data_IF_145639369098
#
_entry.id   IF_145639369098
#
_cell.length_a   1.000
_cell.length_b   1.000
_cell.length_c   1.000
_cell.angle_alpha   90.00
_cell.angle_beta   90.00
_cell.angle_gamma   90.00
#
_symmetry.space_group_name_H-M   'P 1'
#
loop_
_entity.id
_entity.type
_entity.pdbx_description
1 polymer ?
#
# COMPACT_ATOMS: atom_id res chain seq x y z
N UNK A 1 -11.34 8.93 31.42
CA UNK A 1 -10.59 8.02 30.40
C UNK A 1 -11.17 7.07 29.23
N UNK A 2 -12.01 6.38 29.55
CA UNK A 2 -12.05 5.59 28.11
C UNK A 2 -12.77 6.16 26.98
N UNK A 3 -13.53 7.51 27.24
CA UNK A 3 -13.90 8.39 26.12
C UNK A 3 -12.03 8.76 25.20
N UNK A 4 -11.20 8.92 26.08
CA UNK A 4 -9.86 9.69 25.46
C UNK A 4 -9.08 8.67 24.52
N UNK A 5 -9.10 7.18 24.98
CA UNK A 5 -8.37 5.76 24.34
C UNK A 5 -9.42 5.80 23.40
N UNK A 6 -10.62 5.85 22.82
CA UNK A 6 -11.87 6.03 21.85
C UNK A 6 -11.14 6.98 20.69
N UNK A 7 -11.27 7.61 21.63
CA UNK A 7 -10.83 8.84 20.18
C UNK A 7 -9.29 9.26 19.84
N UNK A 8 -8.25 8.43 20.84
CA UNK A 8 -7.10 8.41 19.97
C UNK A 8 -6.93 7.14 18.80
N UNK A 9 -8.24 6.18 19.53
CA UNK A 9 -8.00 5.28 18.25
C UNK A 9 -8.70 5.48 16.91
N UNK A 10 -9.34 6.36 17.10
CA UNK A 10 -10.29 6.75 16.38
C UNK A 10 -9.28 7.50 14.98
N UNK A 11 -8.53 8.47 15.61
CA UNK A 11 -7.53 9.19 14.95
C UNK A 11 -6.41 8.21 14.31
N UNK A 12 -5.61 7.63 14.95
CA UNK A 12 -5.01 6.60 14.38
C UNK A 12 -5.63 5.59 13.07
N UNK A 13 -6.76 4.65 13.36
CA UNK A 13 -7.51 4.67 12.05
C UNK A 13 -7.71 5.44 11.12
N UNK A 14 -8.31 6.67 11.68
CA UNK A 14 -7.92 7.70 10.33
C UNK A 14 -6.86 8.17 9.43
N UNK A 15 -6.10 8.22 10.39
CA UNK A 15 -4.12 8.19 9.33
C UNK A 15 -4.15 6.89 8.55
N UNK A 16 -4.33 5.74 9.24
CA UNK A 16 -4.24 4.41 8.55
C UNK A 16 -4.85 4.01 7.03
N UNK A 17 -6.38 4.41 7.59
CA UNK A 17 -6.95 4.81 5.93
C UNK A 17 -6.40 5.59 4.68
N UNK A 18 -6.71 7.03 5.38
CA UNK A 18 -5.85 7.86 4.42
C UNK A 18 -4.48 7.37 3.94
N UNK A 19 -3.99 6.66 4.45
CA UNK A 19 -2.37 5.98 3.72
C UNK A 19 -3.15 5.24 2.70
N UNK A 20 -4.25 4.38 3.07
CA UNK A 20 -4.38 3.18 2.58
C UNK A 20 -5.24 3.80 1.58
N UNK A 21 -6.18 4.71 1.35
CA UNK A 21 -6.61 5.71 0.23
C UNK A 21 -5.41 6.50 -0.98
N UNK A 22 -4.27 6.67 -0.46
CA UNK A 22 -3.05 7.32 -0.57
C UNK A 22 -2.58 6.18 -1.79
N UNK A 23 -2.53 5.09 -1.34
CA UNK A 23 -1.40 3.72 -2.04
C UNK A 23 -2.37 3.28 -3.03
N UNK A 24 -3.81 2.87 -2.70
CA UNK A 24 -4.91 1.85 -3.47
C UNK A 24 -3.80 2.53 -5.49
N UNK A 25 -3.70 2.10 -6.36
CA UNK A 25 -3.97 2.42 -7.24
C UNK A 25 -5.12 2.45 -8.27
N UNK A 26 -5.27 2.95 -9.41
CA UNK A 26 -6.72 3.32 -9.78
C UNK A 26 -7.85 2.08 -10.02
N UNK A 27 -7.31 1.03 -10.53
CA UNK A 27 -8.10 -0.13 -9.72
C UNK A 27 -8.73 -0.21 -8.21
N UNK A 28 -8.42 1.02 -7.82
CA UNK A 28 -8.88 0.33 -6.53
C UNK A 28 -8.15 -0.18 -4.98
N UNK A 29 -7.23 -1.09 -5.79
CA UNK A 29 -6.32 -2.01 -5.07
C UNK A 29 -5.13 -1.99 -4.94
N UNK A 30 -4.48 -2.34 -3.62
CA UNK A 30 -3.25 -2.14 -3.15
C UNK A 30 -2.08 -2.38 -4.24
N UNK A 31 -1.23 -1.61 -4.36
CA UNK A 31 0.52 -2.18 -4.67
C UNK A 31 0.76 -3.80 -4.04
N UNK A 32 1.68 -4.23 -4.70
CA UNK A 32 2.12 -5.79 -4.44
C UNK A 32 3.23 -5.57 -3.60
N UNK A 33 3.97 -4.60 -3.44
CA UNK A 33 5.15 -4.80 -2.48
C UNK A 33 4.99 -5.68 -1.14
N UNK A 34 6.43 -6.14 -0.81
CA UNK A 34 6.59 -6.77 0.05
C UNK A 34 5.42 -8.02 -0.08
N UNK A 35 4.92 -8.83 1.10
CA UNK A 35 3.85 -10.02 1.04
C UNK A 35 2.82 -9.44 1.30
N UNK A 36 2.43 -9.06 0.04
CA UNK A 36 1.24 -8.09 -0.01
C UNK A 36 0.22 -8.92 -1.23
N UNK A 37 -1.10 -9.54 -1.44
CA UNK A 37 -1.85 -9.91 -2.27
C UNK A 37 -2.72 -9.94 -2.04
N UNK A 38 -3.88 -9.81 -3.24
CA UNK A 38 -5.10 -9.80 -3.59
C UNK A 38 -6.14 -10.81 -2.89
N UNK A 39 -7.17 -11.23 -2.58
CA UNK A 39 -8.25 -11.68 -2.33
C UNK A 39 -8.19 -12.46 -1.17
N UNK A 40 -7.00 -11.84 -0.35
CA UNK A 40 -7.22 -12.72 0.79
C UNK A 40 -7.22 -12.19 2.15
N UNK A 41 -7.64 -10.55 2.40
CA UNK A 41 -7.80 -10.00 2.99
C UNK A 41 -9.45 -8.97 2.65
N UNK A 42 -10.06 -8.33 3.50
CA UNK A 42 -10.74 -7.19 2.78
C UNK A 42 -10.45 -6.37 1.82
N UNK A 43 -11.14 -5.78 0.47
CA UNK A 43 -10.84 -5.22 -0.46
C UNK A 43 -10.59 -3.72 0.54
N UNK A 44 -9.63 -2.95 -0.22
CA UNK A 44 -9.74 -1.20 0.40
C UNK A 44 -11.14 -0.58 0.54
N UNK A 45 -12.33 -0.85 -0.78
CA UNK A 45 -13.78 -0.65 -0.46
C UNK A 45 -14.46 -0.93 0.61
N UNK A 46 -14.28 -2.07 0.87
CA UNK A 46 -14.88 -2.85 1.97
C UNK A 46 -14.36 -2.25 3.30
N UNK A 47 -13.43 -1.96 3.18
CA UNK A 47 -12.73 -1.20 4.65
C UNK A 47 -13.34 0.14 4.71
N UNK A 48 -13.28 0.90 3.92
CA UNK A 48 -13.44 1.91 3.55
C UNK A 48 -15.17 2.29 4.09
N UNK A 49 -15.94 1.27 3.68
CA UNK A 49 -17.43 1.10 4.02
C UNK A 49 -17.21 0.80 5.16
N UNK A 50 -16.66 -0.08 6.01
CA UNK A 50 -16.38 -0.34 7.24
C UNK A 50 -16.41 0.83 7.81
N UNK A 51 -15.24 1.63 7.64
CA UNK A 51 -14.66 2.80 8.88
C UNK A 51 -16.12 3.40 8.39
N UNK A 52 -16.61 3.63 7.81
CA UNK A 52 -17.93 4.99 7.65
C UNK A 52 -18.92 4.49 8.41
N UNK A 53 -18.73 3.33 8.68
CA UNK A 53 -20.31 2.96 8.91
C UNK A 53 -20.04 2.51 10.86
N UNK A 54 -18.73 2.48 11.31
CA UNK A 54 -17.97 2.47 12.33
C UNK A 54 -18.02 3.49 13.06
N UNK A 55 -16.94 4.60 12.36
CA UNK A 55 -16.25 5.74 13.35
C UNK A 55 -16.94 6.79 12.29
N UNK A 56 -17.28 7.05 10.95
CA UNK A 56 -17.87 7.98 10.18
C UNK A 56 -16.97 8.14 9.24
N UNK A 57 -15.76 7.56 8.67
CA UNK A 57 -14.89 8.15 8.14
C UNK A 57 -15.08 8.12 6.55
N UNK A 58 -15.00 9.40 6.24
CA UNK A 58 -14.96 10.25 5.19
C UNK A 58 -14.44 9.94 3.97
N UNK A 59 -13.97 9.00 3.02
CA UNK A 59 -13.15 8.97 1.94
C UNK A 59 -13.07 9.96 1.36
N UNK A 60 -11.30 10.70 1.35
CA UNK A 60 -11.48 11.96 0.48
C UNK A 60 -11.12 11.90 -1.35
N UNK A 61 -12.29 12.78 -1.71
CA UNK A 61 -12.00 13.03 -2.81
C UNK A 61 -10.93 13.11 -3.81
N UNK A 62 -10.36 11.94 -4.66
CA UNK A 62 -8.74 12.27 -5.34
C UNK A 62 -8.77 13.50 -5.83
N UNK A 63 -7.63 14.46 -6.39
CA UNK A 63 -7.27 15.68 -7.21
C UNK A 63 -7.15 14.72 -8.75
N UNK A 64 -7.55 15.85 -9.60
CA UNK A 64 -7.52 15.16 -11.03
C UNK A 64 -5.94 16.15 -11.40
N UNK A 65 -5.57 17.42 -10.78
CA UNK A 65 -4.52 17.51 -10.81
C UNK A 65 -2.94 16.88 -10.17
N UNK A 66 -1.84 17.26 -10.41
CA UNK A 66 -0.76 16.53 -9.79
C UNK A 66 -0.84 16.88 -8.19
N UNK A 67 -0.56 15.63 -7.87
CA UNK A 67 -0.25 15.69 -6.38
C UNK A 67 1.16 15.24 -6.20
N UNK A 68 1.88 15.02 -5.13
CA UNK A 68 2.69 14.89 -4.57
C UNK A 68 2.58 14.19 -3.21
N UNK A 69 2.52 13.20 -2.80
CA UNK A 69 2.29 12.65 -1.58
C UNK A 69 3.47 11.56 -0.89
N UNK A 70 3.80 12.20 0.68
CA UNK A 70 5.18 11.65 0.91
C UNK A 70 4.57 10.85 2.07
N UNK A 71 4.70 9.19 2.19
CA UNK A 71 4.10 8.84 3.85
C UNK A 71 5.59 8.02 4.48
N UNK A 72 6.31 9.56 5.07
CA UNK A 72 7.62 9.27 5.34
C UNK A 72 8.09 8.18 5.78
N UNK A 73 7.28 8.25 7.11
CA UNK A 73 6.86 6.99 8.62
C UNK A 73 7.41 5.49 7.66
N UNK A 74 6.57 5.28 6.40
CA UNK A 74 6.13 3.78 6.08
C UNK A 74 7.26 3.53 4.74
N UNK A 75 7.80 4.97 4.06
CA UNK A 75 9.02 4.89 3.58
C UNK A 75 8.36 4.85 1.81
N UNK A 76 6.74 5.27 2.08
CA UNK A 76 5.77 4.99 0.51
C UNK A 76 5.86 6.51 0.22
N UNK A 77 6.28 6.93 -1.08
CA UNK A 77 6.01 7.89 -2.23
C UNK A 77 5.12 7.89 -3.09
N UNK A 78 4.15 8.89 -3.36
CA UNK A 78 3.31 9.00 -4.47
C UNK A 78 3.36 9.82 -5.43
N UNK A 79 3.19 9.59 -6.66
CA UNK A 79 2.95 10.56 -7.42
C UNK A 79 1.56 10.55 -8.58
N UNK A 80 1.12 10.84 -8.29
CA UNK A 80 -0.42 11.51 -9.36
C UNK A 80 -0.79 12.00 -9.64
N UNK A 81 -1.37 11.66 -10.71
CA UNK A 81 -2.42 12.99 -11.70
C UNK A 81 -3.33 11.80 -12.59
N UNK A 82 -4.62 12.54 -12.49
CA UNK A 82 -5.77 11.78 -12.90
C UNK A 82 -5.70 10.26 -12.80
N UNK A 83 -5.44 9.45 -14.13
CA UNK A 83 -5.77 7.99 -14.01
C UNK A 83 -4.27 7.46 -14.03
N UNK A 84 -3.37 8.47 -13.58
CA UNK A 84 -1.98 7.93 -13.82
C UNK A 84 -1.10 8.14 -12.01
N UNK A 85 -0.64 7.28 -12.22
CA UNK A 85 0.25 6.86 -10.78
C UNK A 85 1.49 5.87 -10.63
N UNK A 86 1.91 6.62 -10.19
CA UNK A 86 3.62 6.19 -9.90
C UNK A 86 3.76 5.81 -8.15
N UNK A 87 4.07 4.59 -7.46
CA UNK A 87 4.27 4.79 -6.42
C UNK A 87 5.39 3.99 -5.97
N UNK A 88 6.33 4.43 -5.00
CA UNK A 88 8.40 3.48 -4.58
C UNK A 88 8.19 3.56 -3.65
N UNK A 89 8.72 2.52 -3.23
CA UNK A 89 9.29 1.81 -1.99
C UNK A 89 10.43 2.35 -1.39
N UNK A 90 10.42 3.09 -0.76
CA UNK A 90 11.94 3.74 0.17
C UNK A 90 11.69 3.61 1.48
N UNK A 91 10.99 2.64 1.73
CA UNK A 91 11.25 1.98 3.41
C UNK A 91 12.02 1.38 3.75
N UNK A 92 12.35 1.32 5.02
CA UNK A 92 12.80 -0.02 5.95
C UNK A 92 12.73 -1.69 5.02
N UNK A 93 13.53 -2.28 5.72
CA UNK A 93 12.92 -3.90 5.68
C UNK A 93 11.94 -4.00 5.66
N UNK A 94 11.13 -3.73 6.98
CA UNK A 94 9.36 -3.65 7.15
C UNK A 94 9.69 -3.18 9.01
N UNK A 95 8.48 -3.61 9.53
CA UNK A 95 8.37 -3.32 10.96
C UNK A 95 9.45 -3.93 11.86
N UNK A 96 9.93 -3.31 12.54
CA UNK A 96 11.09 -4.52 13.57
C UNK A 96 10.60 -5.67 13.79
N UNK A 97 8.72 -5.78 14.23
CA UNK A 97 8.35 -6.96 15.04
C UNK A 97 8.22 -7.53 13.95
N UNK A 98 8.36 -7.50 12.30
CA UNK A 98 7.59 -8.61 11.37
C UNK A 98 8.49 -8.57 10.01
N UNK A 99 10.21 -8.65 10.27
CA UNK A 99 11.21 -8.57 9.28
C UNK A 99 10.62 -9.54 8.19
N UNK A 100 10.08 -10.64 8.67
CA UNK A 100 9.91 -11.95 7.51
C UNK A 100 9.42 -11.58 6.91
N UNK A 101 8.18 -10.69 6.32
CA UNK A 101 7.16 -10.33 5.34
C UNK A 101 7.92 -9.54 3.97
N UNK A 102 9.67 -8.48 4.96
CA UNK A 102 10.53 -7.84 4.12
C UNK A 102 10.92 -8.63 2.55
N UNK A 103 10.80 -8.11 1.38
CA UNK A 103 11.45 -8.16 0.19
C UNK A 103 12.83 -7.29 -0.27
N UNK A 104 13.78 -7.47 -1.11
CA UNK A 104 14.54 -7.14 -1.20
C UNK A 104 14.66 -5.90 -2.79
N UNK A 105 13.26 -4.97 -2.17
CA UNK A 105 12.49 -4.30 -3.09
C UNK A 105 12.50 -3.34 -2.94
N UNK A 106 14.01 -2.43 -1.90
CA UNK A 106 13.87 -1.27 -2.14
C UNK A 106 13.96 -0.35 -3.63
N UNK A 107 13.39 0.83 -3.39
CA UNK A 107 13.28 1.62 -4.71
C UNK A 107 12.33 1.17 -5.79
N UNK A 108 11.91 -0.19 -5.51
CA UNK A 108 10.83 -0.87 -6.57
C UNK A 108 10.04 0.21 -6.31
N UNK A 109 8.93 0.30 -7.54
CA UNK A 109 8.05 0.67 -8.29
C UNK A 109 6.52 -0.13 -8.83
N UNK A 110 5.71 0.78 -8.58
CA UNK A 110 4.63 0.02 -9.34
C UNK A 110 4.01 1.60 -10.07
N UNK A 111 3.36 1.10 -11.42
CA UNK A 111 2.99 2.00 -12.23
C UNK A 111 1.85 1.97 -12.91
N UNK A 112 0.71 2.85 -13.06
CA UNK A 112 -0.60 2.67 -13.74
C UNK A 112 -0.70 4.15 -14.23
N UNK A 113 -1.37 4.04 -15.64
CA UNK A 113 -1.24 4.90 -16.65
C UNK A 113 -2.60 4.45 -17.36
N UNK A 114 -3.31 5.86 -17.40
CA UNK A 114 -5.16 5.64 -18.08
C UNK A 114 -5.77 4.98 -17.02
N UNK A 115 -5.37 4.51 -15.84
CA UNK A 115 -6.04 4.03 -15.13
C UNK A 115 -5.50 2.53 -14.97
N UNK A 116 -5.04 1.90 -16.00
CA UNK A 116 -4.57 0.33 -16.16
C UNK A 116 -2.89 0.67 -15.58
N UNK A 117 -2.70 -0.89 -15.04
CA UNK A 117 -1.54 -1.18 -14.48
C UNK A 117 -0.94 -1.44 -15.40
N UNK A 118 0.73 -1.52 -15.38
CA UNK A 118 1.77 -0.82 -16.12
C UNK A 118 2.94 -1.81 -16.01
N UNK A 119 3.60 -1.48 -14.97
CA UNK A 119 4.43 -2.19 -14.47
C UNK A 119 3.58 -2.75 -12.89
N UNK A 120 4.43 -3.73 -12.51
CA UNK A 120 3.30 -4.28 -11.46
C UNK A 120 4.65 -5.26 -10.45
N UNK A 121 4.43 -5.36 -9.50
CA UNK A 121 5.41 -5.92 -8.83
C UNK A 121 5.26 -7.56 -8.57
N UNK A 122 6.04 -8.72 -8.86
CA UNK A 122 6.03 -10.05 -8.69
C UNK A 122 5.35 -10.17 -7.27
N UNK A 123 4.98 -9.66 -6.55
CA UNK A 123 4.33 -9.72 -4.94
C UNK A 123 4.65 -10.88 -4.44
N UNK A 124 3.86 -12.43 -3.55
CA UNK A 124 4.51 -13.23 -2.53
C UNK A 124 4.70 -14.72 -3.41
N UNK A 125 3.94 -14.73 -4.06
CA UNK A 125 4.07 -16.29 -5.04
C UNK A 125 3.20 -17.18 -3.96
N UNK A 126 4.35 -17.57 -3.07
CA UNK A 126 3.40 -18.66 -1.52
C UNK A 126 4.51 -18.32 -0.87
N UNK A 127 4.02 -18.60 0.37
CA UNK A 127 5.17 -18.66 1.61
C UNK A 127 6.00 -20.16 2.07
N UNK A 128 5.85 -21.61 1.09
CA UNK A 128 6.56 -22.40 1.19
C UNK A 128 7.51 -22.28 0.45
N UNK A 129 8.83 -22.70 1.43
CA UNK A 129 10.42 -22.32 0.64
C UNK A 129 10.28 -23.01 -0.34
N UNK A 130 10.94 -22.44 -1.77
CA UNK A 130 10.77 -22.60 -3.24
C UNK A 130 11.28 -22.01 -3.79
N UNK A 131 11.98 -22.12 -5.07
CA UNK A 131 12.76 -21.85 -5.74
C UNK A 131 12.25 -20.07 -6.24
N UNK A 132 10.54 -20.32 -6.02
CA UNK A 132 9.34 -19.56 -6.90
C UNK A 132 9.49 -18.40 -5.67
N UNK A 133 9.40 -18.86 -4.39
CA UNK A 133 9.18 -17.83 -3.71
C UNK A 133 10.91 -17.15 -2.94
N UNK A 134 11.84 -17.63 -3.36
CA UNK A 134 13.29 -17.21 -3.08
C UNK A 134 13.32 -16.15 -4.00
N UNK A 135 13.24 -16.26 -5.47
CA UNK A 135 12.85 -15.03 -6.72
C UNK A 135 11.99 -14.29 -6.11
N UNK A 136 11.11 -14.41 -5.96
CA UNK A 136 9.67 -13.04 -5.77
C UNK A 136 10.48 -12.32 -4.51
N UNK A 137 11.22 -12.92 -3.94
CA UNK A 137 11.73 -11.97 -2.58
C UNK A 137 13.39 -11.06 -3.20
N UNK A 138 13.71 -11.40 -3.89
CA UNK A 138 15.07 -10.90 -4.49
C UNK A 138 14.91 -10.02 -5.37
N UNK A 139 15.83 -9.27 -5.02
CA UNK A 139 15.85 -8.01 -6.15
C UNK A 139 15.89 -8.16 -7.80
N UNK A 140 15.42 -8.87 -7.75
CA UNK A 140 15.97 -9.15 -9.67
C UNK A 140 14.27 -9.38 -10.04
N UNK A 141 13.09 -9.97 -8.80
CA UNK A 141 11.92 -9.66 -9.63
C UNK A 141 11.33 -8.14 -9.33
N UNK A 142 12.11 -7.44 -8.89
CA UNK A 142 11.32 -6.22 -8.44
C UNK A 142 11.83 -5.06 -9.19
N UNK A 143 11.24 -3.79 -9.53
CA UNK A 143 11.85 -2.58 -10.62
C UNK A 143 12.92 -2.07 -10.20
N UNK A 144 13.64 -2.03 -9.77
CA UNK A 144 15.04 -2.01 -8.78
C UNK A 144 16.35 -2.32 -9.48
N UNK A 145 17.66 -1.98 -9.07
CA UNK A 145 19.24 -2.40 -9.17
C UNK A 145 19.60 -2.52 -7.79
#
# INVERSE_FOLDING_TARGET
>A
MLRGVADEFVEKITTALDFLNGICLPDGDIPLFNDSARGIAPTPSQIFEYAERVIGYKLPQRSTSLTVSAFSESGYYVCRKAGDIIIIDCGSIGPDYNPAHAHCDTLSYELAIDGQRVVVDSGVFDYEPSRERAYARSTRAHNTA
#
